data_IF_799200472157
#
_entry.id   IF_799200472157
#
_cell.length_a   1.000
_cell.length_b   1.000
_cell.length_c   1.000
_cell.angle_alpha   90.00
_cell.angle_beta   90.00
_cell.angle_gamma   90.00
#
_symmetry.space_group_name_H-M   'P 1'
#
loop_
_entity.id
_entity.type
_entity.pdbx_description
1 polymer ?
#
# COMPACT_ATOMS: atom_id res chain seq x y z
N UNK A 1 0.96 -4.32 -15.27
CA UNK A 1 1.86 -3.83 -14.11
C UNK A 1 3.82 -4.53 -14.11
N UNK A 2 4.24 -3.53 -14.65
CA UNK A 2 6.29 -4.48 -14.55
C UNK A 2 6.37 -5.09 -13.06
N UNK A 3 6.99 -5.97 -12.84
CA UNK A 3 7.50 -6.46 -11.87
C UNK A 3 8.66 -5.44 -11.44
N UNK A 4 8.64 -5.34 -9.80
CA UNK A 4 9.28 -4.45 -8.99
C UNK A 4 8.41 -2.64 -9.27
N UNK A 5 7.72 -2.49 -10.05
CA UNK A 5 6.80 -1.11 -10.45
C UNK A 5 5.89 -1.13 -9.14
N UNK A 6 5.59 0.55 -9.04
CA UNK A 6 4.76 0.30 -8.08
C UNK A 6 3.61 1.25 -9.03
N UNK A 7 2.25 0.27 -9.09
CA UNK A 7 1.78 1.34 -9.73
C UNK A 7 0.15 2.23 -8.71
N UNK A 8 0.30 3.51 -8.92
CA UNK A 8 -1.07 4.09 -7.82
C UNK A 8 -2.20 4.31 -8.68
N UNK A 9 -3.05 3.66 -8.08
CA UNK A 9 -4.66 3.84 -8.59
C UNK A 9 -5.31 5.13 -7.75
N UNK A 10 -5.26 5.94 -8.59
CA UNK A 10 -5.92 7.13 -7.74
C UNK A 10 -7.34 7.98 -8.03
N UNK A 11 -8.14 8.06 -7.15
CA UNK A 11 -9.36 8.35 -7.49
C UNK A 11 -10.54 9.20 -5.89
N UNK A 12 -10.91 9.86 -6.26
CA UNK A 12 -12.40 10.20 -5.11
C UNK A 12 -13.21 9.03 -4.50
N UNK A 13 -13.76 9.25 -3.41
CA UNK A 13 -14.48 8.23 -2.61
C UNK A 13 -15.83 7.66 -3.73
N UNK A 14 -15.91 6.68 -3.42
CA UNK A 14 -16.99 5.96 -4.66
C UNK A 14 -16.47 6.13 -6.57
N UNK A 15 -15.71 6.32 -6.55
CA UNK A 15 -15.00 6.20 -7.62
C UNK A 15 -14.75 4.67 -8.42
N UNK A 16 -14.76 3.79 -7.23
CA UNK A 16 -14.61 2.54 -7.86
C UNK A 16 -13.27 1.48 -7.62
N UNK A 17 -12.29 2.23 -6.70
CA UNK A 17 -10.97 1.84 -6.32
C UNK A 17 -11.18 0.53 -5.53
N UNK A 18 -12.00 0.57 -4.41
CA UNK A 18 -12.05 -0.71 -3.32
C UNK A 18 -13.00 -1.27 -3.94
N UNK A 19 -13.46 -1.62 -5.01
CA UNK A 19 -14.21 -2.55 -5.80
C UNK A 19 -12.93 -3.05 -6.76
N UNK A 20 -12.13 -2.38 -7.80
CA UNK A 20 -11.02 -2.98 -8.53
C UNK A 20 -10.02 -3.74 -7.73
N UNK A 21 -9.51 -3.01 -6.29
CA UNK A 21 -8.53 -3.82 -5.64
C UNK A 21 -8.85 -4.85 -5.11
N UNK A 22 -10.62 -4.69 -4.27
CA UNK A 22 -11.11 -6.97 -4.77
C UNK A 22 -11.32 -7.55 -5.77
N UNK A 23 -11.40 -7.26 -7.04
CA UNK A 23 -10.73 -7.94 -8.00
C UNK A 23 -9.67 -8.39 -8.10
N UNK A 24 -8.50 -7.36 -7.80
CA UNK A 24 -7.23 -8.05 -7.62
C UNK A 24 -6.65 -8.49 -6.76
N UNK A 25 -7.12 -8.56 -5.98
CA UNK A 25 -7.42 -9.53 -4.54
C UNK A 25 -7.91 -11.02 -5.10
N UNK A 26 -8.27 -11.15 -5.94
CA UNK A 26 -9.20 -12.26 -6.34
C UNK A 26 -10.86 -12.72 -5.39
N UNK A 27 -11.09 -11.71 -4.31
CA UNK A 27 -11.46 -11.69 -3.29
C UNK A 27 -13.27 -11.18 -4.36
N UNK A 28 -13.52 -10.72 -5.53
CA UNK A 28 -14.66 -10.48 -6.20
C UNK A 28 -14.24 -10.89 -7.80
N UNK A 29 -15.20 -11.32 -8.57
CA UNK A 29 -14.70 -11.79 -9.42
C UNK A 29 -15.25 -10.84 -11.11
N UNK A 30 -14.76 -10.39 -12.09
CA UNK A 30 -15.23 -9.69 -13.25
C UNK A 30 -16.13 -10.51 -13.58
N UNK A 31 -17.14 -9.27 -13.87
CA UNK A 31 -18.51 -9.55 -14.40
C UNK A 31 -18.39 -9.77 -16.22
N UNK A 32 -17.16 -9.12 -16.43
CA UNK A 32 -16.81 -9.23 -18.40
C UNK A 32 -15.14 -8.77 -18.24
N UNK A 33 -14.43 -9.21 -18.94
CA UNK A 33 -12.89 -8.81 -19.33
C UNK A 33 -12.30 -10.15 -18.74
N UNK A 34 -10.77 -10.01 -18.73
CA UNK A 34 -9.85 -11.02 -18.24
C UNK A 34 -9.02 -10.24 -16.82
N UNK A 35 -8.42 -11.41 -16.29
CA UNK A 35 -7.99 -11.05 -15.28
C UNK A 35 -6.58 -11.73 -15.47
N UNK A 36 -5.28 -11.12 -15.66
CA UNK A 36 -3.87 -12.02 -16.18
C UNK A 36 -2.97 -12.09 -15.19
N UNK A 37 -2.59 -12.86 -14.75
CA UNK A 37 -1.64 -13.00 -13.78
C UNK A 37 -0.39 -13.86 -14.44
N UNK A 38 1.10 -12.98 -14.99
CA UNK A 38 2.21 -14.02 -15.62
C UNK A 38 0.91 -14.45 -17.11
N UNK A 39 0.24 -13.74 -17.83
CA UNK A 39 -0.17 -14.02 -19.23
C UNK A 39 -1.05 -15.22 -18.88
N UNK A 40 -1.61 -15.83 -17.36
CA UNK A 40 -2.43 -16.69 -17.22
C UNK A 40 -3.53 -16.15 -16.70
N UNK A 41 -5.08 -16.58 -16.88
CA UNK A 41 -6.13 -15.77 -16.17
C UNK A 41 -6.64 -16.50 -14.87
N UNK A 42 -6.47 -15.84 -13.82
CA UNK A 42 -6.67 -16.17 -12.50
C UNK A 42 -7.68 -16.36 -12.40
N UNK A 43 -9.20 -16.69 -13.02
CA UNK A 43 -10.30 -17.44 -12.52
C UNK A 43 -10.60 -18.21 -14.16
N UNK A 44 -9.77 -18.60 -15.32
CA UNK A 44 -9.72 -19.88 -16.09
C UNK A 44 -9.53 -21.26 -15.32
N UNK A 45 -9.31 -21.33 -13.92
CA UNK A 45 -9.44 -22.65 -13.15
C UNK A 45 -8.78 -22.10 -11.76
N UNK A 46 -9.36 -23.15 -10.77
CA UNK A 46 -8.82 -23.28 -9.45
C UNK A 46 -7.23 -22.91 -8.84
N UNK A 47 -6.28 -23.23 -10.01
CA UNK A 47 -4.75 -22.99 -9.85
C UNK A 47 -4.78 -22.12 -10.01
N UNK A 48 -5.17 -20.52 -11.22
CA UNK A 48 -5.13 -19.56 -11.32
C UNK A 48 -5.50 -19.10 -10.05
N UNK A 49 -6.36 -19.24 -9.59
CA UNK A 49 -6.65 -18.26 -8.00
C UNK A 49 -5.88 -18.71 -6.97
N UNK A 50 -5.14 -19.87 -7.27
CA UNK A 50 -4.46 -20.39 -5.93
C UNK A 50 -2.77 -20.00 -6.17
N UNK A 51 -2.78 -19.55 -7.21
CA UNK A 51 -1.42 -18.84 -7.77
C UNK A 51 -1.49 -17.43 -7.40
N UNK A 52 -2.27 -16.43 -7.50
CA UNK A 52 -2.63 -15.37 -6.91
C UNK A 52 -2.45 -14.87 -5.88
N UNK A 53 -3.44 -16.11 -4.94
CA UNK A 53 -2.94 -15.92 -3.26
C UNK A 53 -1.93 -16.05 -2.93
N UNK A 54 -0.93 -17.36 -3.68
CA UNK A 54 0.68 -17.24 -3.50
C UNK A 54 1.61 -16.44 -3.49
N UNK A 55 0.96 -15.30 -4.59
CA UNK A 55 1.61 -14.58 -4.96
C UNK A 55 1.34 -12.93 -4.64
N UNK A 56 0.25 -12.82 -3.74
CA UNK A 56 -0.21 -11.51 -3.70
C UNK A 56 -0.65 -11.66 -1.94
N UNK A 57 0.18 -10.59 -1.32
CA UNK A 57 -0.18 -10.10 0.15
C UNK A 57 -1.20 -8.72 -0.13
N UNK A 58 -1.75 -8.57 0.89
CA UNK A 58 -2.91 -7.43 1.09
C UNK A 58 -2.74 -6.31 2.96
N UNK A 59 -2.52 -5.06 1.79
CA UNK A 59 -2.70 -4.42 3.57
C UNK A 59 -3.86 -3.35 3.57
N UNK A 60 -4.63 -3.13 4.72
CA UNK A 60 -5.94 -2.55 4.08
C UNK A 60 -5.88 -1.38 4.90
N UNK A 61 -6.68 -0.41 4.85
CA UNK A 61 -6.80 1.19 5.25
C UNK A 61 -6.81 1.22 6.79
N UNK A 62 -7.83 0.16 7.34
CA UNK A 62 -8.21 -0.49 8.95
C UNK A 62 -6.94 -1.53 9.32
N UNK A 63 -5.47 -0.92 9.68
CA UNK A 63 -4.58 -1.86 10.56
C UNK A 63 -5.12 -2.01 11.91
N UNK A 64 -6.30 -1.44 12.31
CA UNK A 64 -6.54 -2.33 13.78
C UNK A 64 -7.79 -2.90 13.63
N UNK A 65 -8.49 -3.25 12.64
CA UNK A 65 -9.62 -4.29 12.69
C UNK A 65 -8.85 -5.34 12.33
N UNK A 66 -7.60 -5.11 11.24
CA UNK A 66 -7.10 -6.00 10.37
C UNK A 66 -6.25 -7.13 11.23
N UNK A 67 -5.91 -6.31 12.69
CA UNK A 67 -5.23 -7.16 13.36
C UNK A 67 -5.96 -7.87 14.36
N UNK A 68 -5.86 -9.04 15.15
CA UNK A 68 -6.78 -9.41 16.44
C UNK A 68 -6.46 -8.61 17.30
N UNK A 69 -7.06 -7.97 17.79
CA UNK A 69 -6.56 -7.02 19.07
C UNK A 69 -5.97 -7.99 20.45
N UNK A 70 -6.33 -9.50 20.55
CA UNK A 70 -5.68 -10.38 21.36
C UNK A 70 -4.86 -11.01 20.89
N UNK A 71 -3.93 -11.00 19.97
CA UNK A 71 -3.39 -11.72 19.43
C UNK A 71 -2.16 -10.59 19.69
N UNK A 72 -0.85 -11.38 20.44
CA UNK A 72 0.12 -10.50 20.82
C UNK A 72 1.04 -10.36 19.07
N UNK A 73 2.15 -9.62 19.08
CA UNK A 73 2.66 -9.25 17.37
C UNK A 73 3.32 -10.20 17.14
N UNK A 74 4.06 -11.08 18.10
CA UNK A 74 4.05 -12.79 17.21
C UNK A 74 3.11 -13.38 16.98
N UNK A 75 1.91 -13.50 17.04
CA UNK A 75 0.75 -14.73 16.89
C UNK A 75 0.70 -13.76 15.24
N UNK A 76 -0.05 -12.38 15.20
CA UNK A 76 -0.07 -11.16 13.97
C UNK A 76 0.67 -11.86 13.13
N UNK A 77 2.24 -11.83 13.55
CA UNK A 77 3.28 -12.28 12.56
C UNK A 77 3.71 -13.42 11.90
N UNK A 78 2.77 -14.83 12.93
CA UNK A 78 2.71 -16.31 12.71
C UNK A 78 1.82 -16.13 11.40
N UNK A 79 0.84 -15.64 11.21
CA UNK A 79 -0.58 -15.60 10.32
C UNK A 79 0.64 -15.51 8.90
N UNK A 80 1.03 -15.00 8.41
CA UNK A 80 2.20 -14.56 7.41
C UNK A 80 3.10 -15.70 7.00
N UNK A 81 3.62 -15.81 8.52
CA UNK A 81 4.97 -16.99 8.09
C UNK A 81 4.25 -18.64 7.87
N UNK A 82 2.57 -18.78 8.69
CA UNK A 82 2.45 -19.54 8.51
C UNK A 82 2.01 -20.25 6.64
N UNK A 83 1.37 -19.23 6.20
CA UNK A 83 1.13 -19.04 4.63
C UNK A 83 2.38 -19.25 3.89
N UNK A 84 3.68 -18.80 3.96
CA UNK A 84 5.18 -18.89 3.84
C UNK A 84 5.58 -20.40 3.91
N UNK A 85 4.99 -20.78 5.09
CA UNK A 85 5.46 -22.29 5.48
C UNK A 85 4.59 -23.32 4.27
N UNK A 86 3.47 -23.10 4.35
CA UNK A 86 2.41 -23.68 3.24
C UNK A 86 2.56 -23.81 1.83
N UNK A 87 3.14 -22.62 1.31
CA UNK A 87 3.37 -21.99 -0.55
C UNK A 87 5.09 -23.05 -0.47
N UNK A 88 5.77 -22.78 0.91
CA UNK A 88 7.17 -23.38 0.58
C UNK A 88 7.46 -25.00 0.91
N UNK A 89 6.35 -25.71 1.58
CA UNK A 89 6.57 -26.97 2.10
C UNK A 89 7.43 -26.84 3.43
N UNK A 90 7.93 -25.81 4.28
CA UNK A 90 8.96 -26.24 4.79
C UNK A 90 8.31 -25.72 6.13
N UNK A 91 8.88 -25.93 7.15
CA UNK A 91 8.75 -24.99 8.55
C UNK A 91 9.77 -23.95 8.51
N UNK A 92 9.51 -22.91 8.95
CA UNK A 92 10.89 -21.59 9.36
C UNK A 92 10.83 -21.66 11.10
N UNK A 93 11.99 -21.50 11.22
CA UNK A 93 12.74 -21.41 12.22
C UNK A 93 12.52 -19.60 12.65
N UNK A 94 10.96 -19.95 13.45
CA UNK A 94 10.51 -19.08 13.78
C UNK A 94 10.36 -17.15 14.44
N UNK A 95 11.55 -18.15 15.65
CA UNK A 95 12.37 -17.22 16.71
C UNK A 95 13.62 -16.06 15.50
N UNK A 96 13.94 -16.55 14.66
CA UNK A 96 15.02 -15.81 13.66
C UNK A 96 14.16 -15.08 13.08
N UNK A 97 13.04 -15.72 12.10
CA UNK A 97 11.86 -14.87 11.04
C UNK A 97 11.15 -13.12 11.79
N UNK A 98 10.66 -13.72 12.85
CA UNK A 98 10.24 -12.47 14.05
C UNK A 98 11.15 -11.52 13.96
N UNK A 99 12.74 -11.77 14.10
CA UNK A 99 13.34 -10.88 14.91
C UNK A 99 13.77 -10.10 13.66
N UNK A 100 13.86 -11.02 12.17
CA UNK A 100 14.14 -10.55 10.94
C UNK A 100 12.58 -9.29 10.39
N UNK A 101 11.48 -10.20 10.42
CA UNK A 101 10.48 -9.00 10.02
C UNK A 101 10.42 -7.68 10.70
N UNK A 102 10.49 -7.86 12.17
CA UNK A 102 10.79 -6.64 13.11
C UNK A 102 11.83 -5.96 12.54
N UNK A 103 13.05 -5.98 12.00
CA UNK A 103 14.06 -5.35 11.99
C UNK A 103 14.08 -4.81 10.60
N UNK A 104 13.11 -5.32 9.74
CA UNK A 104 12.86 -5.31 8.54
C UNK A 104 11.67 -3.78 7.93
N UNK A 105 10.99 -3.77 9.52
CA UNK A 105 10.10 -2.90 9.69
C UNK A 105 10.73 -1.71 10.50
N UNK A 106 11.92 -1.49 10.97
CA UNK A 106 12.17 -1.02 11.95
C UNK A 106 11.59 -0.32 13.34
N UNK A 107 11.69 -1.65 13.73
CA UNK A 107 11.06 -2.60 15.00
C UNK A 107 12.02 -3.39 15.64
N UNK A 108 12.31 -3.83 17.14
CA UNK A 108 12.84 -4.57 17.88
C UNK A 108 12.30 -5.92 18.15
N UNK A 109 12.75 -6.63 18.48
CA UNK A 109 12.22 -7.77 19.31
C UNK A 109 11.69 -7.54 20.98
N UNK A 110 11.52 -6.62 21.24
CA UNK A 110 10.24 -5.80 22.68
C UNK A 110 9.37 -5.75 21.75
N UNK A 111 8.91 -5.73 21.17
CA UNK A 111 7.72 -5.59 20.29
C UNK A 111 6.62 -6.94 20.40
N UNK A 112 7.29 -8.15 20.35
CA UNK A 112 6.84 -9.50 19.85
C UNK A 112 5.86 -9.95 20.96
N UNK A 113 6.28 -9.51 22.37
CA UNK A 113 5.23 -9.77 23.22
C UNK A 113 4.03 -8.47 23.62
N UNK A 114 4.08 -7.59 22.88
CA UNK A 114 3.30 -6.09 23.09
C UNK A 114 1.72 -6.64 22.55
N UNK A 115 0.59 -6.55 22.63
CA UNK A 115 -0.45 -6.82 22.49
C UNK A 115 -0.75 -4.92 20.75
N UNK A 116 -1.80 -5.22 20.20
CA UNK A 116 -2.07 -4.28 19.48
C UNK A 116 -2.38 -2.94 19.73
N UNK A 117 -3.03 -2.47 21.06
CA UNK A 117 -3.41 -1.96 21.71
C UNK A 117 -2.32 -0.86 22.43
N UNK A 118 -0.86 -1.49 22.99
CA UNK A 118 -0.10 -0.97 23.36
C UNK A 118 0.91 -0.43 21.90
N UNK A 119 0.65 -0.30 21.03
CA UNK A 119 1.69 0.81 19.65
C UNK A 119 1.09 1.77 19.32
N UNK A 120 1.80 2.76 19.09
CA UNK A 120 1.19 3.87 18.18
C UNK A 120 0.43 3.33 16.89
N UNK A 121 -0.30 4.10 16.24
CA UNK A 121 -0.82 3.63 14.41
C UNK A 121 0.28 3.39 13.57
N UNK A 122 1.54 3.92 13.74
CA UNK A 122 2.35 3.99 12.84
C UNK A 122 2.97 2.54 13.58
N UNK A 123 3.63 2.17 14.54
CA UNK A 123 3.98 0.80 14.55
C UNK A 123 2.98 0.00 14.26
N UNK A 124 1.61 0.05 14.54
CA UNK A 124 0.73 -1.22 14.20
C UNK A 124 0.87 -1.37 12.58
N UNK A 125 1.08 -0.30 11.96
CA UNK A 125 1.15 -0.37 10.70
C UNK A 125 2.06 -1.16 10.01
N UNK A 126 3.30 -0.45 10.73
CA UNK A 126 4.42 -1.49 10.18
C UNK A 126 4.94 -3.14 10.80
N UNK A 127 3.49 -3.23 11.84
CA UNK A 127 3.55 -4.79 12.27
C UNK A 127 2.71 -5.40 10.89
N UNK A 128 1.43 -4.76 10.14
CA UNK A 128 0.65 -5.13 9.32
C UNK A 128 1.38 -5.63 7.99
N UNK A 129 2.54 -4.53 7.60
CA UNK A 129 3.22 -4.29 6.70
C UNK A 129 3.99 -5.67 6.65
N UNK A 130 4.67 -5.72 8.06
CA UNK A 130 5.78 -7.16 8.68
C UNK A 130 4.76 -8.70 7.80
N UNK A 131 3.54 -8.24 8.54
CA UNK A 131 3.40 -9.92 8.15
C UNK A 131 2.49 -9.61 6.85
N UNK A 132 2.45 -9.16 6.23
CA UNK A 132 2.20 -9.24 4.50
C UNK A 132 3.54 -9.58 4.03
N UNK A 133 4.88 -8.90 4.34
CA UNK A 133 5.93 -9.67 3.78
C UNK A 133 6.53 -10.76 4.55
N UNK A 134 5.89 -11.32 5.14
CA UNK A 134 6.48 -12.68 5.73
C UNK A 134 5.82 -13.48 4.82
N UNK A 135 4.59 -13.60 4.12
CA UNK A 135 3.93 -14.20 3.20
C UNK A 135 5.11 -14.57 2.00
N UNK A 136 6.02 -13.96 1.99
CA UNK A 136 7.18 -14.06 0.91
C UNK A 136 6.23 -13.47 -1.01
N UNK A 137 5.38 -12.38 -0.82
CA UNK A 137 4.75 -11.95 -1.91
C UNK A 137 5.67 -11.25 -2.81
N UNK A 138 5.02 -11.32 -4.43
CA UNK A 138 5.83 -11.31 -5.58
C UNK A 138 4.94 -9.66 -5.41
N UNK A 139 3.80 -9.50 -5.18
CA UNK A 139 3.22 -8.69 -5.25
C UNK A 139 2.71 -7.69 -3.75
N UNK A 140 2.02 -6.63 -3.50
CA UNK A 140 1.14 -6.44 -2.70
C UNK A 140 0.46 -5.00 -3.21
N UNK A 141 -0.98 -5.11 -2.16
CA UNK A 141 -2.06 -4.28 -2.94
C UNK A 141 -2.23 -3.65 -1.68
N UNK A 142 -1.96 -1.87 -1.44
CA UNK A 142 -2.32 -1.31 0.15
C UNK A 142 -3.37 -1.03 -1.10
N UNK A 143 -4.46 -0.86 0.40
CA UNK A 143 -5.55 -0.10 0.50
C UNK A 143 -5.85 0.59 1.07
N UNK A 144 -5.90 2.20 0.74
CA UNK A 144 -5.77 3.30 1.63
C UNK A 144 -4.69 3.30 2.93
N UNK A 145 -3.82 2.11 2.81
CA UNK A 145 -3.04 2.10 3.92
C UNK A 145 -2.64 2.57 4.93
N UNK A 146 -2.38 3.96 4.72
CA UNK A 146 -1.41 5.06 5.40
C UNK A 146 -2.45 6.03 5.60
N UNK A 147 -3.48 6.36 4.75
CA UNK A 147 -4.48 7.43 5.21
C UNK A 147 -4.98 8.01 6.18
N UNK A 148 -4.88 7.18 7.21
CA UNK A 148 -5.46 7.15 8.54
C UNK A 148 -4.26 7.59 9.75
N UNK A 149 -2.95 7.84 9.28
CA UNK A 149 -2.13 8.34 10.00
C UNK A 149 -1.44 9.73 9.78
N UNK A 150 -0.80 10.40 10.81
CA UNK A 150 -0.37 11.40 10.60
C UNK A 150 0.50 11.78 9.41
N UNK A 151 0.89 13.44 8.91
CA UNK A 151 1.82 13.45 7.76
C UNK A 151 2.68 12.91 8.06
N UNK A 152 3.76 12.98 9.55
CA UNK A 152 4.64 12.54 9.27
C UNK A 152 5.11 11.42 9.35
N UNK A 153 4.35 10.25 9.68
CA UNK A 153 4.30 8.90 9.85
C UNK A 153 3.89 8.56 8.54
N UNK A 154 3.02 8.78 7.47
CA UNK A 154 2.82 8.73 6.13
C UNK A 154 4.31 8.52 5.63
N UNK A 155 5.06 9.67 5.53
CA UNK A 155 6.18 9.94 5.06
C UNK A 155 7.11 8.53 5.61
N UNK A 156 7.67 8.82 6.95
CA UNK A 156 7.68 7.41 7.07
C UNK A 156 8.03 6.22 7.11
N UNK A 157 6.46 5.79 6.82
CA UNK A 157 5.66 4.63 6.09
C UNK A 157 6.14 4.37 4.52
N UNK A 158 5.70 5.37 4.01
CA UNK A 158 6.29 5.70 2.64
C UNK A 158 7.63 5.09 1.95
N UNK A 159 8.52 5.72 3.00
CA UNK A 159 9.93 5.38 3.06
C UNK A 159 10.82 4.39 3.26
N UNK A 160 9.99 3.26 4.19
CA UNK A 160 10.27 2.25 4.66
C UNK A 160 9.29 1.14 2.81
N UNK A 161 8.41 1.60 2.66
CA UNK A 161 7.52 0.80 1.45
C UNK A 161 8.75 1.14 0.26
N UNK A 162 9.21 2.20 0.30
CA UNK A 162 10.44 2.10 -1.01
C UNK A 162 11.78 1.43 -0.36
N UNK A 163 11.91 1.80 1.07
CA UNK A 163 12.94 0.39 1.04
C UNK A 163 12.82 -0.61 1.13
N UNK A 164 11.63 -1.47 1.00
CA UNK A 164 11.26 -2.70 0.87
C UNK A 164 10.56 -3.40 -0.77
N UNK A 165 10.71 -2.39 -1.40
CA UNK A 165 10.55 -2.74 -2.64
C UNK A 165 12.10 -2.83 -2.90
N UNK A 166 12.71 -2.05 -3.15
CA UNK A 166 13.95 -2.50 -3.25
C UNK A 166 14.56 -3.63 -3.20
N UNK A 167 14.62 -3.86 -1.42
CA UNK A 167 15.91 -4.85 -1.28
C UNK A 167 15.02 -5.91 -1.31
N UNK A 168 13.65 -6.52 -1.43
CA UNK A 168 12.91 -7.46 -1.77
C UNK A 168 12.25 -7.58 -3.31
N UNK A 169 12.63 -6.70 -4.08
CA UNK A 169 12.07 -7.08 -5.43
C UNK A 169 10.68 -6.56 -5.60
N UNK A 170 9.48 -6.22 -4.36
CA UNK A 170 8.50 -6.28 -4.63
C UNK A 170 7.86 -5.25 -5.78
N UNK A 171 6.78 -5.56 -6.07
CA UNK A 171 5.69 -5.18 -6.94
C UNK A 171 4.47 -4.50 -6.26
N UNK A 172 4.05 -3.21 -5.98
CA UNK A 172 2.92 -2.29 -5.92
C UNK A 172 1.98 -2.27 -6.06
N UNK A 173 0.58 -2.24 -6.30
CA UNK A 173 -0.72 -1.92 -6.52
C UNK A 173 -0.69 -1.17 -5.56
N UNK A 174 -0.95 0.61 -5.41
CA UNK A 174 -1.21 1.43 -4.58
C UNK A 174 -2.09 2.11 -4.37
N UNK A 175 -3.51 2.24 -3.93
CA UNK A 175 -4.69 2.06 -3.99
C UNK A 175 -4.81 3.82 -2.68
N UNK A 176 -5.04 5.35 -3.59
CA UNK A 176 -5.51 6.06 -2.80
C UNK A 176 -6.06 6.85 -3.07
N UNK A 177 -6.90 8.08 -2.32
CA UNK A 177 -7.36 9.36 -2.47
C UNK A 177 -5.95 10.52 -2.96
N UNK A 178 -4.72 10.52 -2.19
CA UNK A 178 -3.77 11.30 -2.04
C UNK A 178 -2.82 11.32 -3.11
N UNK A 179 -2.72 12.54 -3.57
CA UNK A 179 -1.73 12.43 -4.76
C UNK A 179 -0.35 12.88 -4.42
N UNK A 180 -0.35 13.60 -3.34
CA UNK A 180 1.10 13.06 -2.83
C UNK A 180 1.53 12.04 -2.36
N UNK A 181 0.78 11.51 -1.85
CA UNK A 181 1.65 9.65 -1.76
C UNK A 181 1.67 9.05 -2.96
N UNK A 182 1.20 9.56 -3.86
CA UNK A 182 1.17 8.46 -5.36
C UNK A 182 2.61 9.34 -6.06
N UNK A 183 2.33 10.77 -5.89
CA UNK A 183 3.54 10.83 -6.57
C UNK A 183 5.17 10.80 -5.94
N UNK A 184 5.05 10.69 -4.73
CA UNK A 184 5.99 10.31 -3.67
C UNK A 184 6.70 9.13 -3.73
N UNK A 185 5.49 7.77 -3.95
CA UNK A 185 6.14 6.32 -3.62
C UNK A 185 5.96 5.68 -5.09
N UNK A 186 5.09 6.22 -5.99
CA UNK A 186 4.66 4.94 -7.78
C UNK A 186 5.47 6.16 -8.23
N UNK A 187 5.39 4.51 -9.27
CA UNK A 187 6.29 4.54 -11.04
C UNK A 187 5.41 5.37 -11.72
N UNK A 188 4.03 5.17 -11.61
CA UNK A 188 3.13 5.27 -12.48
C UNK A 188 1.59 5.23 -12.09
N UNK A 189 1.08 6.59 -12.64
CA UNK A 189 -0.42 6.36 -11.83
C UNK A 189 -1.78 6.05 -13.05
N UNK A 190 -2.56 5.26 -12.52
CA UNK A 190 -4.06 5.57 -13.23
C UNK A 190 -5.07 6.13 -12.11
N UNK A 191 -5.73 7.25 -13.32
CA UNK A 191 -6.76 7.77 -12.72
C UNK A 191 -8.12 7.08 -12.84
N UNK A 192 -9.12 6.99 -11.31
CA UNK A 192 -10.25 6.05 -12.03
C UNK A 192 -11.34 7.43 -11.13
N UNK A 193 -11.99 7.90 -12.74
CA UNK A 193 -13.32 8.52 -12.46
C UNK A 193 -14.63 7.93 -12.49
N UNK A 194 -15.96 7.74 -11.78
CA UNK A 194 -17.00 6.99 -12.14
C UNK A 194 -16.83 6.13 -12.40
N UNK A 195 -16.17 4.67 -11.92
CA UNK A 195 -15.81 3.47 -12.39
C UNK A 195 -15.22 3.30 -14.12
N UNK A 196 -14.56 4.19 -14.68
CA UNK A 196 -13.60 4.47 -15.63
C UNK A 196 -12.22 4.98 -15.12
N UNK A 197 -11.64 4.05 -15.87
CA UNK A 197 -10.20 4.62 -16.08
C UNK A 197 -10.18 5.82 -17.22
N UNK A 198 -9.47 7.11 -16.42
CA UNK A 198 -9.50 8.10 -17.89
C UNK A 198 -7.95 8.53 -18.09
N UNK A 199 -7.19 8.08 -17.29
CA UNK A 199 -5.51 8.43 -18.14
C UNK A 199 -4.79 7.31 -17.03
N UNK A 200 -3.63 6.87 -17.26
CA UNK A 200 -2.41 5.95 -16.95
C UNK A 200 -1.37 6.50 -17.74
N UNK A 201 -0.49 7.34 -17.10
CA UNK A 201 0.51 7.76 -17.02
C UNK A 201 1.79 7.77 -16.42
N UNK A 202 3.11 8.02 -16.92
CA UNK A 202 4.44 7.83 -15.98
C UNK A 202 4.08 9.42 -14.93
N UNK A 203 4.27 8.32 -13.28
CA UNK A 203 4.42 9.86 -12.75
C UNK A 203 4.86 11.07 -12.82
N UNK A 204 6.50 10.83 -13.48
CA UNK A 204 7.26 11.92 -14.33
C UNK A 204 6.56 12.89 -15.10
N UNK A 205 5.33 12.48 -15.68
CA UNK A 205 4.62 12.92 -16.74
C UNK A 205 3.34 13.70 -16.02
N UNK A 206 3.33 13.61 -14.89
CA UNK A 206 1.98 13.86 -14.54
C UNK A 206 1.45 15.05 -14.43
N UNK A 207 2.38 16.26 -14.45
CA UNK A 207 1.95 17.95 -14.87
C UNK A 207 1.39 18.04 -16.29
N UNK A 208 2.03 16.86 -17.16
CA UNK A 208 1.51 16.58 -18.36
C UNK A 208 0.24 16.56 -18.99
N UNK A 209 -0.84 15.90 -18.10
CA UNK A 209 -1.71 15.65 -17.96
C UNK A 209 -2.89 16.14 -19.06
N UNK A 210 -3.48 15.06 -20.01
CA UNK A 210 -4.59 16.28 -20.43
C UNK A 210 -5.73 15.68 -20.05
N UNK A 211 -6.03 15.05 -19.42
CA UNK A 211 -7.39 14.46 -18.29
C UNK A 211 -7.86 15.63 -17.79
N UNK A 212 -9.37 15.95 -17.97
CA UNK A 212 -10.05 17.13 -17.17
C UNK A 212 -9.84 16.78 -15.46
N UNK A 213 -10.07 15.68 -15.74
CA UNK A 213 -10.40 14.75 -13.93
C UNK A 213 -9.25 15.03 -13.04
N UNK A 214 -7.85 14.16 -13.84
CA UNK A 214 -6.47 14.27 -13.35
C UNK A 214 -5.53 15.57 -13.17
N UNK A 215 -6.43 16.93 -14.09
CA UNK A 215 -5.85 18.31 -14.31
C UNK A 215 -6.37 18.73 -12.20
N UNK A 216 -8.10 18.62 -12.91
CA UNK A 216 -8.65 19.04 -11.54
C UNK A 216 -8.09 18.83 -9.98
N UNK A 217 -7.39 17.72 -9.74
CA UNK A 217 -6.68 16.93 -8.89
C UNK A 217 -5.47 17.47 -8.58
N UNK A 218 -4.89 17.71 -9.64
CA UNK A 218 -3.50 18.58 -9.51
C UNK A 218 -3.82 19.79 -9.63
N UNK A 219 -4.20 20.34 -9.68
CA UNK A 219 -4.72 22.16 -9.49
C UNK A 219 -5.16 22.17 -7.97
N UNK A 220 -6.03 21.86 -7.70
CA UNK A 220 -6.23 21.67 -5.97
C UNK A 220 -5.32 21.53 -4.77
N UNK A 221 -3.82 20.41 -5.65
CA UNK A 221 -2.62 20.96 -4.89
C UNK A 221 -2.09 22.08 -4.64
N UNK A 222 -2.18 22.15 -6.11
CA UNK A 222 -1.10 23.64 -6.57
C UNK A 222 -1.28 24.70 -5.76
N UNK A 223 -2.94 24.74 -5.33
CA UNK A 223 -3.36 25.89 -4.97
C UNK A 223 -3.39 25.82 -3.63
N UNK A 224 -3.27 24.66 -2.93
CA UNK A 224 -3.27 24.83 -1.62
C UNK A 224 -1.70 25.04 -1.40
N UNK A 225 -0.66 24.54 -1.80
CA UNK A 225 0.94 25.09 -1.38
C UNK A 225 1.07 26.44 -1.74
N UNK A 226 0.62 27.31 -2.55
CA UNK A 226 0.05 29.07 -3.00
C UNK A 226 -0.03 29.63 -2.01
N UNK A 227 -1.51 29.03 -1.60
CA UNK A 227 -2.13 29.77 -0.28
C UNK A 227 -1.15 29.78 1.16
N UNK A 228 -0.46 28.22 1.18
CA UNK A 228 0.33 27.71 2.63
C UNK A 228 1.68 29.11 2.52
N UNK A 229 2.52 29.27 1.10
CA UNK A 229 3.51 30.06 1.09
C UNK A 229 3.42 31.37 1.10
N UNK A 230 1.95 32.18 0.60
CA UNK A 230 1.37 33.25 1.02
C UNK A 230 1.20 33.77 2.34
N UNK A 231 0.41 32.63 3.22
CA UNK A 231 0.55 32.83 4.79
C UNK A 231 1.67 32.77 5.77
N UNK A 232 2.61 32.13 5.21
CA UNK A 232 3.80 31.85 5.66
C UNK A 232 4.91 33.03 5.58
N UNK A 233 4.89 33.97 4.58
CA UNK A 233 5.44 35.44 4.15
C UNK A 233 4.79 36.21 4.85
N UNK A 234 3.21 36.41 5.40
CA UNK A 234 2.81 37.38 5.82
C UNK A 234 3.38 37.20 7.15
N UNK A 235 3.52 36.48 8.00
CA UNK A 235 3.99 35.65 9.33
C UNK A 235 5.30 36.39 9.47
N UNK A 236 6.34 36.21 8.98
CA UNK A 236 7.49 36.51 8.92
C UNK A 236 7.88 37.83 8.92
N UNK A 237 6.74 38.84 7.89
CA UNK A 237 6.57 39.87 8.10
C UNK A 237 6.11 41.25 8.72
N UNK A 238 5.07 40.34 9.74
CA UNK A 238 4.69 40.57 10.90
C UNK A 238 5.70 40.63 12.15
N UNK A 239 6.57 39.74 12.81
CA UNK A 239 6.93 39.03 13.17
C UNK A 239 8.68 40.03 13.27
N UNK A 240 9.02 40.31 12.11
CA UNK A 240 10.01 41.46 11.66
C UNK A 240 9.40 43.11 11.88
N UNK A 241 8.81 43.31 12.35
CA UNK A 241 8.34 44.74 12.21
C UNK A 241 7.86 45.44 13.66
#
# INVERSE_FOLDING_TARGET
IPKGSCLGILGESGSGKSTLGRVICGLLKPDSGEYLLEGKNVYASRDGKKNLQNMLSVVFQDYTTSANPRFRIRDILAEGIRVKERKNGKKTDRSAEYCRLLELVGLDETFLDRFPHELSGGQLQRVCIARAVACEPEFILFDEAISSLDAHTQVQVMDLLKELKEKLGLTYVFITHDLTSVTYLCDEVMFLYKGRITEHIPVSRIAQTTDVYARKLLDSIIEFDEEYDDEMDVKESEESA
#
